data_IF_764578028658
#
_entry.id   IF_764578028658
#
_cell.length_a   1.000
_cell.length_b   1.000
_cell.length_c   1.000
_cell.angle_alpha   90.00
_cell.angle_beta   90.00
_cell.angle_gamma   90.00
#
_symmetry.space_group_name_H-M   'P 1'
#
loop_
_entity.id
_entity.type
_entity.pdbx_description
1 polymer ?
#
# COMPACT_ATOMS: atom_id res chain seq x y z
N UNK A 1 9.82 -2.06 28.46
CA UNK A 1 9.24 -2.48 27.42
C UNK A 1 10.74 -2.72 26.38
N UNK A 2 10.51 -3.82 25.99
CA UNK A 2 11.62 -4.17 25.01
C UNK A 2 11.76 -3.82 23.41
N UNK A 3 11.95 -2.71 23.28
CA UNK A 3 11.41 -2.76 21.41
C UNK A 3 11.55 -3.91 20.62
N UNK A 4 10.55 -3.94 20.70
CA UNK A 4 10.66 -5.57 18.76
C UNK A 4 10.92 -4.79 17.76
N UNK A 5 11.99 -5.11 17.63
CA UNK A 5 12.57 -4.05 15.90
C UNK A 5 11.77 -4.87 15.27
N UNK A 6 10.83 -4.21 14.44
CA UNK A 6 9.83 -4.16 13.29
C UNK A 6 10.75 -4.70 12.43
N UNK A 7 10.44 -5.89 11.88
CA UNK A 7 11.36 -7.03 10.38
C UNK A 7 10.57 -6.55 9.32
N UNK A 8 11.43 -5.71 8.53
CA UNK A 8 10.89 -5.39 7.44
C UNK A 8 11.74 -6.08 6.22
N UNK A 9 11.10 -6.83 5.59
CA UNK A 9 10.87 -7.60 3.85
C UNK A 9 10.62 -7.07 2.98
N UNK A 10 11.75 -6.68 1.87
CA UNK A 10 11.73 -6.11 1.19
C UNK A 10 11.59 -7.61 -0.41
N UNK A 11 10.47 -7.18 -1.08
CA UNK A 11 10.15 -7.96 -1.93
C UNK A 11 10.20 -7.39 -3.63
N UNK A 12 11.14 -8.09 -4.60
CA UNK A 12 11.70 -7.59 -5.71
C UNK A 12 10.91 -8.37 -6.41
N UNK A 13 9.63 -8.93 -6.52
CA UNK A 13 9.16 -10.10 -7.68
C UNK A 13 9.40 -9.84 -9.17
N UNK A 14 9.34 -7.88 -9.23
CA UNK A 14 9.76 -7.65 -10.88
C UNK A 14 10.12 -6.68 -10.74
N UNK A 15 10.80 -5.60 -10.84
CA UNK A 15 11.19 -4.05 -11.01
C UNK A 15 10.71 -3.42 -9.87
N UNK A 16 9.22 -3.36 -9.24
CA UNK A 16 9.13 -2.48 -8.46
C UNK A 16 9.25 -2.83 -7.28
N UNK A 17 9.58 -2.48 -6.01
CA UNK A 17 9.94 -2.83 -5.19
C UNK A 17 8.58 -2.63 -4.43
N UNK A 18 8.00 -3.97 -3.08
CA UNK A 18 6.69 -4.50 -2.09
C UNK A 18 7.85 -4.36 -1.16
N UNK A 19 7.57 -3.75 -0.45
CA UNK A 19 7.83 -3.69 1.57
C UNK A 19 6.77 -4.41 2.31
N UNK A 20 7.42 -5.60 2.65
CA UNK A 20 5.93 -6.12 3.63
C UNK A 20 6.96 -6.19 5.02
N UNK A 21 6.03 -5.87 5.96
CA UNK A 21 6.06 -6.07 7.63
C UNK A 21 5.12 -6.46 8.03
N UNK A 22 5.25 -6.89 9.07
CA UNK A 22 4.37 -7.20 10.23
C UNK A 22 3.38 -6.17 11.65
N UNK A 23 2.52 -6.07 11.75
CA UNK A 23 1.76 -4.96 12.73
C UNK A 23 2.02 -5.45 13.94
N UNK A 24 2.60 -4.95 15.02
CA UNK A 24 2.01 -5.42 16.32
C UNK A 24 0.91 -5.55 17.02
N UNK A 25 0.36 -6.26 17.23
CA UNK A 25 -1.15 -6.39 17.91
C UNK A 25 -1.97 -5.76 18.14
N UNK A 26 -1.29 -4.98 19.28
CA UNK A 26 -1.79 -3.62 19.79
C UNK A 26 -2.14 -2.83 19.20
N UNK A 27 -1.62 -2.11 17.67
CA UNK A 27 -1.84 -1.37 16.58
C UNK A 27 -2.60 -1.52 16.18
N UNK A 28 -3.18 -3.18 15.66
CA UNK A 28 -3.79 -3.37 15.15
C UNK A 28 -5.27 -3.14 15.91
N UNK A 29 -4.97 -3.44 17.09
CA UNK A 29 -6.41 -3.84 18.01
C UNK A 29 -7.10 -2.58 18.58
N UNK A 30 -6.40 -1.44 18.40
CA UNK A 30 -6.45 -0.40 18.02
C UNK A 30 -7.53 0.75 17.15
N UNK A 31 -6.69 0.04 15.91
CA UNK A 31 -7.12 0.63 14.19
C UNK A 31 -8.68 -0.27 14.37
N UNK A 32 -9.12 -1.66 14.90
CA UNK A 32 -9.41 -2.48 15.09
C UNK A 32 -10.67 -1.52 16.09
N UNK A 33 -10.19 -0.86 17.17
CA UNK A 33 -11.31 -0.39 17.89
C UNK A 33 -12.38 1.10 17.23
N UNK A 34 -11.12 1.61 16.64
CA UNK A 34 -11.82 2.80 15.61
C UNK A 34 -12.27 2.59 14.96
N UNK A 35 -12.54 1.48 13.85
CA UNK A 35 -13.03 1.06 12.76
C UNK A 35 -14.35 0.44 13.50
N UNK A 36 -14.21 -0.10 14.74
CA UNK A 36 -16.05 -0.90 15.30
C UNK A 36 -16.65 0.39 15.76
N UNK A 37 -16.17 1.56 16.01
CA UNK A 37 -16.53 2.66 16.71
C UNK A 37 -17.29 3.60 15.67
N UNK A 38 -16.87 3.31 14.32
CA UNK A 38 -17.39 4.59 13.24
C UNK A 38 -18.36 3.59 12.47
N UNK A 39 -18.01 1.96 12.71
CA UNK A 39 -19.31 1.08 11.42
C UNK A 39 -20.00 1.01 12.49
N UNK A 40 -20.79 1.33 13.56
CA UNK A 40 -21.80 1.15 14.97
C UNK A 40 -22.33 2.83 14.60
N UNK A 41 -21.85 3.90 14.41
CA UNK A 41 -22.76 4.66 13.86
C UNK A 41 -23.03 5.52 12.86
N UNK A 42 -24.00 5.08 11.95
CA UNK A 42 -24.42 5.50 11.10
C UNK A 42 -24.07 6.93 10.41
N UNK A 43 -24.22 7.87 11.60
CA UNK A 43 -23.68 9.81 11.48
C UNK A 43 -21.93 9.72 10.77
N UNK A 44 -21.46 8.84 11.45
CA UNK A 44 -19.83 9.49 11.71
C UNK A 44 -19.26 8.32 10.11
N UNK A 45 -20.11 7.62 10.06
CA UNK A 45 -19.57 6.06 8.80
C UNK A 45 -20.34 7.30 7.15
N UNK A 46 -21.00 8.02 7.77
CA UNK A 46 -21.44 9.06 6.36
C UNK A 46 -20.74 10.24 6.48
N UNK A 47 -20.18 10.58 7.68
CA UNK A 47 -19.16 12.04 7.58
C UNK A 47 -17.99 11.56 7.06
N UNK A 48 -17.83 10.17 7.14
CA UNK A 48 -16.19 9.96 6.41
C UNK A 48 -16.09 8.94 5.42
N UNK A 49 -17.46 8.90 4.59
CA UNK A 49 -17.91 7.78 3.87
C UNK A 49 -16.90 8.21 2.61
N UNK A 50 -16.05 7.40 2.00
CA UNK A 50 -14.88 7.29 0.52
C UNK A 50 -15.09 6.48 -0.30
N UNK A 51 -16.34 6.06 0.10
CA UNK A 51 -16.66 4.64 -1.09
C UNK A 51 -16.83 5.15 -2.19
N UNK A 52 -17.24 6.61 -2.85
CA UNK A 52 -17.64 7.27 -3.91
C UNK A 52 -16.48 7.58 -4.80
N UNK A 53 -15.26 7.57 -4.37
CA UNK A 53 -13.96 7.90 -4.60
C UNK A 53 -12.89 7.19 -5.11
N UNK A 54 -13.19 5.69 -4.42
CA UNK A 54 -12.68 4.00 -4.69
C UNK A 54 -13.12 3.13 -5.74
N UNK A 55 -12.23 2.58 -6.46
CA UNK A 55 -12.30 1.43 -7.63
C UNK A 55 -12.59 0.42 -6.93
N UNK A 56 -14.35 -0.33 -6.99
CA UNK A 56 -14.87 -1.52 -5.95
C UNK A 56 -15.95 -1.57 -6.36
N UNK A 57 -16.46 -2.78 -5.75
CA UNK A 57 -18.19 -2.89 -4.95
C UNK A 57 -17.95 -3.46 -3.76
N UNK A 58 -17.18 -2.41 -2.96
CA UNK A 58 -17.63 -2.46 -1.82
C UNK A 58 -18.22 -1.61 -0.87
N UNK A 59 -18.71 -2.08 -0.12
CA UNK A 59 -20.74 -1.10 0.47
C UNK A 59 -20.05 -0.15 1.48
N UNK A 60 -18.82 -0.39 2.61
CA UNK A 60 -18.24 0.07 3.37
C UNK A 60 -16.64 0.58 3.36
N UNK A 61 -16.66 1.91 3.17
CA UNK A 61 -15.16 2.39 2.94
C UNK A 61 -15.50 3.95 3.45
N UNK A 62 -14.23 4.08 4.22
CA UNK A 62 -14.62 5.71 5.06
C UNK A 62 -13.15 5.85 5.48
N UNK A 63 -12.96 7.34 5.64
CA UNK A 63 -11.85 7.55 5.81
C UNK A 63 -11.46 7.53 7.60
N UNK A 64 -9.79 7.45 7.58
CA UNK A 64 -9.89 7.41 9.23
C UNK A 64 -9.96 9.10 9.56
N UNK A 65 -10.37 9.47 10.93
CA UNK A 65 -10.15 10.75 11.44
C UNK A 65 -8.83 11.21 11.27
N UNK A 66 -8.62 12.71 11.32
CA UNK A 66 -7.22 13.74 11.58
C UNK A 66 -6.83 13.38 13.03
N UNK A 67 -7.75 13.45 13.72
CA UNK A 67 -7.56 13.16 15.43
C UNK A 67 -7.16 12.12 15.93
N UNK A 68 -8.00 11.13 15.43
CA UNK A 68 -7.60 9.94 15.45
C UNK A 68 -5.47 9.07 15.34
N UNK A 69 -5.88 9.60 14.04
CA UNK A 69 -4.24 9.56 13.66
C UNK A 69 -3.64 10.07 14.25
N UNK A 70 -3.74 11.22 14.69
CA UNK A 70 -2.95 12.41 15.75
C UNK A 70 -2.81 11.71 16.94
N UNK A 71 -3.93 11.20 17.47
CA UNK A 71 -3.53 10.53 18.86
C UNK A 71 -2.68 8.61 18.87
N UNK A 72 -3.15 8.00 17.31
CA UNK A 72 -2.26 7.09 16.84
C UNK A 72 -1.16 6.97 16.14
N UNK A 73 -0.15 7.57 16.87
CA UNK A 73 1.20 8.04 16.37
C UNK A 73 2.14 7.07 16.21
N UNK A 74 2.13 5.73 16.54
CA UNK A 74 2.77 4.29 16.02
C UNK A 74 2.50 4.22 15.19
N UNK A 75 1.33 4.15 14.22
CA UNK A 75 1.10 3.78 13.20
C UNK A 75 1.74 4.93 12.10
N UNK A 76 1.37 6.09 12.60
CA UNK A 76 1.58 6.84 11.48
C UNK A 76 3.23 7.16 11.57
N UNK A 77 4.35 6.99 12.65
CA UNK A 77 5.53 6.55 12.37
C UNK A 77 5.86 5.30 11.74
N UNK A 78 5.11 4.10 11.51
CA UNK A 78 5.81 3.67 11.04
C UNK A 78 5.11 3.50 9.72
N UNK A 79 4.22 4.01 8.87
CA UNK A 79 4.01 4.96 7.92
C UNK A 79 5.04 5.37 7.19
N UNK A 80 5.71 6.35 7.72
CA UNK A 80 6.26 7.39 7.50
C UNK A 80 8.14 6.43 7.36
N UNK A 81 8.22 5.60 7.85
CA UNK A 81 9.58 4.67 8.14
C UNK A 81 9.76 3.40 6.80
N UNK A 82 8.09 3.42 6.93
CA UNK A 82 7.96 2.47 5.66
C UNK A 82 8.40 2.83 4.25
N UNK A 83 8.01 4.63 3.99
CA UNK A 83 8.14 5.74 2.57
C UNK A 83 9.39 5.43 3.04
N UNK A 84 10.36 6.63 3.83
CA UNK A 84 11.76 6.43 3.93
C UNK A 84 12.68 5.44 3.16
N UNK A 85 12.23 3.86 3.97
CA UNK A 85 12.99 2.66 3.38
C UNK A 85 12.27 2.34 2.13
N UNK A 86 11.43 2.86 1.43
CA UNK A 86 11.12 2.58 -0.08
C UNK A 86 12.20 3.24 -0.73
N UNK A 87 11.98 4.64 -0.43
CA UNK A 87 13.69 5.94 -1.12
C UNK A 87 14.64 4.63 -0.90
N UNK A 88 14.97 4.48 0.09
CA UNK A 88 16.37 3.48 0.41
C UNK A 88 16.55 2.33 -0.73
N UNK A 89 15.73 1.37 -0.84
CA UNK A 89 14.96 0.35 -1.68
C UNK A 89 15.36 0.80 -3.16
N UNK A 90 15.07 2.03 -3.71
CA UNK A 90 14.81 1.80 -5.13
C UNK A 90 15.68 2.44 -5.61
N UNK A 91 16.67 3.44 -4.36
CA UNK A 91 18.25 3.62 -5.04
C UNK A 91 19.30 2.76 -4.94
N UNK A 92 18.77 1.75 -4.39
CA UNK A 92 20.48 0.87 -3.86
C UNK A 92 19.89 -0.55 -4.63
N UNK A 93 18.61 -0.58 -5.32
CA UNK A 93 18.04 -1.91 -6.35
C UNK A 93 19.04 -1.81 -7.68
N UNK A 94 18.95 -0.05 -8.05
CA UNK A 94 19.15 -0.02 -9.10
C UNK A 94 20.65 0.30 -9.10
N UNK A 95 21.24 0.70 -8.15
CA UNK A 95 22.87 0.77 -8.69
C UNK A 95 23.71 -0.67 -8.41
N UNK A 96 23.45 -1.46 -7.22
CA UNK A 96 23.91 -2.53 -6.76
C UNK A 96 22.89 -4.04 -7.46
N UNK A 97 22.38 -4.10 -8.70
CA UNK A 97 21.67 -5.41 -9.36
C UNK A 97 22.26 -4.98 -11.08
N UNK A 98 22.04 -3.59 -11.61
CA UNK A 98 22.46 -3.21 -12.67
C UNK A 98 23.61 -2.75 -12.91
N UNK A 99 24.92 -2.46 -12.00
CA UNK A 99 25.91 -1.89 -12.79
C UNK A 99 25.65 -0.53 -13.62
N UNK A 100 24.52 -0.63 -14.05
CA UNK A 100 24.32 0.84 -15.16
C UNK A 100 23.50 2.05 -14.31
N UNK A 101 24.06 3.41 -13.98
CA UNK A 101 23.37 4.70 -13.65
C UNK A 101 22.42 4.35 -14.67
N UNK A 102 21.63 4.03 -14.62
CA UNK A 102 20.46 4.26 -15.79
C UNK A 102 19.31 5.05 -15.04
N UNK A 103 19.75 5.61 -13.94
CA UNK A 103 18.91 6.63 -13.96
C UNK A 103 19.03 8.46 -14.22
N UNK A 104 20.14 8.32 -14.75
CA UNK A 104 21.33 9.74 -15.00
C UNK A 104 20.69 10.23 -16.07
N UNK A 105 19.60 9.21 -17.09
CA UNK A 105 19.26 9.86 -18.53
C UNK A 105 17.85 9.22 -18.70
N UNK A 106 16.84 8.80 -17.29
CA UNK A 106 15.77 8.86 -17.55
C UNK A 106 15.02 10.21 -17.80
N UNK A 107 14.03 10.67 -18.50
CA UNK A 107 13.52 11.86 -18.45
C UNK A 107 12.76 11.81 -16.99
N UNK A 108 12.90 13.07 -16.72
CA UNK A 108 12.04 13.26 -15.07
C UNK A 108 10.49 13.15 -15.19
N UNK A 109 10.09 11.56 -15.31
CA UNK A 109 8.41 10.81 -14.70
C UNK A 109 8.31 11.70 -13.23
N UNK A 110 7.47 11.97 -13.11
CA UNK A 110 6.88 12.13 -11.52
C UNK A 110 7.29 10.79 -10.43
N UNK A 111 7.70 10.02 -11.20
CA UNK A 111 7.41 8.49 -10.47
C UNK A 111 9.51 8.39 -10.40
N UNK A 112 10.02 8.97 -10.79
CA UNK A 112 11.69 8.82 -10.85
C UNK A 112 12.26 10.07 -10.79
N UNK A 113 12.00 10.94 -9.31
CA UNK A 113 12.91 11.80 -8.61
C UNK A 113 13.54 11.00 -8.03
N UNK A 114 15.24 11.73 -8.30
CA UNK A 114 16.27 11.09 -7.68
C UNK A 114 16.27 11.36 -6.34
N UNK A 115 16.27 10.21 -5.14
CA UNK A 115 16.45 10.41 -4.04
C UNK A 115 16.86 12.00 -3.36
N UNK A 116 18.22 12.43 -3.86
CA UNK A 116 18.54 13.97 -3.60
C UNK A 116 17.84 15.01 -3.70
N UNK A 117 16.28 14.73 -3.91
CA UNK A 117 15.28 16.04 -4.22
C UNK A 117 14.21 15.81 -2.86
N UNK A 118 13.77 14.25 -3.08
CA UNK A 118 13.24 13.97 -1.33
C UNK A 118 13.53 14.66 -0.22
N UNK A 119 12.88 15.60 0.27
CA UNK A 119 12.74 16.28 1.39
C UNK A 119 12.59 15.39 2.36
N UNK A 120 11.27 14.56 2.22
CA UNK A 120 9.98 13.77 3.07
C UNK A 120 9.20 13.05 2.29
N UNK A 121 8.40 13.32 3.46
CA UNK A 121 7.28 12.54 3.30
C UNK A 121 6.10 12.74 3.64
N UNK A 122 4.73 12.86 3.26
CA UNK A 122 3.44 13.01 4.04
C UNK A 122 2.47 12.31 3.69
N UNK A 123 1.44 11.66 4.45
CA UNK A 123 0.18 10.84 4.57
C UNK A 123 -0.53 11.26 3.97
N UNK A 124 -1.29 11.21 2.59
CA UNK A 124 -2.05 11.96 2.20
C UNK A 124 -3.54 11.53 2.68
N UNK A 125 -3.90 10.59 2.89
CA UNK A 125 -5.26 9.86 2.85
C UNK A 125 -5.22 8.05 3.94
N UNK A 126 -5.88 8.11 4.76
CA UNK A 126 -6.05 6.92 5.54
C UNK A 126 -7.58 6.48 5.37
N UNK A 127 -7.55 5.54 5.18
CA UNK A 127 -9.03 5.05 4.71
C UNK A 127 -9.52 3.39 5.68
N UNK A 128 -10.43 2.72 6.17
CA UNK A 128 -10.46 1.17 5.93
C UNK A 128 -11.74 1.44 4.86
N UNK A 129 -11.14 -0.40 4.53
CA UNK A 129 -11.55 -0.98 3.62
C UNK A 129 -12.81 -2.25 4.08
N UNK A 130 -13.40 -1.99 4.77
CA UNK A 130 -15.09 -3.44 5.13
C UNK A 130 -15.19 -3.81 4.08
N UNK A 131 -14.74 -5.64 3.87
CA UNK A 131 -15.29 -6.27 2.71
C UNK A 131 -16.24 -7.26 3.22
N UNK A 132 -17.26 -8.24 2.35
CA UNK A 132 -17.74 -9.02 3.12
C UNK A 132 -17.94 -10.19 1.86
N UNK A 133 -18.15 -10.89 1.66
CA UNK A 133 -18.45 -12.24 1.18
C UNK A 133 -19.14 -11.56 -0.31
N UNK A 134 -18.39 -11.68 -1.59
CA UNK A 134 -18.44 -10.78 -2.84
C UNK A 134 -18.18 -9.38 -3.46
N UNK A 135 -17.67 -8.71 -2.13
CA UNK A 135 -17.27 -8.03 -2.35
C UNK A 135 -15.43 -7.79 -2.72
N UNK A 136 -15.04 -7.21 -4.04
CA UNK A 136 -13.75 -6.86 -4.41
C UNK A 136 -13.35 -5.15 -4.88
N UNK A 137 -12.14 -5.22 -4.66
CA UNK A 137 -11.66 -3.82 -5.71
C UNK A 137 -10.80 -4.45 -6.97
N UNK A 138 -11.58 -4.18 -8.25
CA UNK A 138 -10.81 -4.21 -9.50
C UNK A 138 -9.72 -3.77 -9.81
N UNK A 139 -8.71 -4.09 -10.81
CA UNK A 139 -7.41 -3.78 -11.69
C UNK A 139 -7.79 -1.93 -10.85
N UNK A 140 -6.58 -1.35 -10.30
CA UNK A 140 -6.37 0.20 -10.10
C UNK A 140 -5.42 0.21 -9.97
N UNK A 141 -5.33 1.63 -9.73
CA UNK A 141 -3.72 2.07 -8.77
C UNK A 141 -4.12 3.55 -7.97
N UNK A 142 -3.34 4.05 -7.51
CA UNK A 142 -3.95 5.31 -6.35
C UNK A 142 -3.05 6.23 -6.75
N UNK A 143 -3.53 7.37 -6.12
CA UNK A 143 -2.40 8.90 -6.73
C UNK A 143 -1.73 8.94 -4.84
N UNK A 144 -0.82 9.66 -5.74
CA UNK A 144 0.10 10.00 -4.68
C UNK A 144 2.08 9.25 -5.50
N UNK A 145 2.49 9.22 -3.94
CA UNK A 145 4.25 8.40 -4.70
C UNK A 145 4.26 7.01 -4.41
N UNK A 146 3.29 6.59 -3.39
CA UNK A 146 3.49 5.23 -2.66
C UNK A 146 1.91 5.28 -1.99
N UNK A 147 1.30 4.05 -2.12
CA UNK A 147 0.59 3.28 -1.31
C UNK A 147 0.71 2.05 -0.84
N UNK A 148 -0.54 1.75 0.42
CA UNK A 148 -0.30 0.64 0.72
C UNK A 148 -1.68 0.03 1.56
N UNK A 149 -1.66 -1.29 2.24
CA UNK A 149 -2.59 -2.11 2.65
C UNK A 149 -2.20 -2.75 4.13
N UNK A 150 -2.71 -2.35 5.15
CA UNK A 150 -2.49 -2.81 6.58
C UNK A 150 -4.06 -4.27 6.52
N UNK A 151 -3.58 -5.31 7.11
CA UNK A 151 -4.99 -6.47 7.02
C UNK A 151 -4.80 -6.08 8.45
N UNK A 152 -6.77 -6.02 9.06
CA UNK A 152 -7.04 -6.26 10.59
C UNK A 152 -7.86 -7.04 11.02
N UNK A 153 -8.51 -7.81 9.92
CA UNK A 153 -9.50 -8.84 10.02
C UNK A 153 -9.27 -9.87 8.62
N UNK A 154 -9.11 -10.92 8.84
CA UNK A 154 -9.09 -11.64 7.34
C UNK A 154 -9.88 -13.23 8.22
N UNK A 155 -10.96 -13.30 7.32
CA UNK A 155 -12.20 -14.47 7.36
C UNK A 155 -11.63 -15.74 7.94
N UNK A 156 -11.99 -16.37 8.85
CA UNK A 156 -11.64 -17.60 8.69
C UNK A 156 -12.14 -18.35 7.72
N UNK A 157 -10.93 -19.89 7.25
CA UNK A 157 -12.25 -20.03 6.22
C UNK A 157 -11.24 -20.18 4.88
N UNK A 158 -10.82 -18.69 4.36
CA UNK A 158 -10.17 -18.56 3.25
C UNK A 158 -9.35 -19.99 2.99
N UNK A 159 -8.48 -20.26 3.45
CA UNK A 159 -7.61 -21.36 3.40
C UNK A 159 -8.41 -22.67 3.01
N UNK A 160 -9.60 -22.78 3.50
CA UNK A 160 -10.55 -23.86 3.07
C UNK A 160 -11.38 -23.71 1.40
N UNK A 161 -11.77 -22.50 1.12
CA UNK A 161 -11.95 -21.51 -0.11
C UNK A 161 -10.98 -21.96 -0.60
N UNK A 162 -9.87 -21.71 -0.79
CA UNK A 162 -8.82 -21.51 -1.27
C UNK A 162 -8.32 -23.42 -2.14
N UNK A 163 -8.50 -23.84 -1.31
CA UNK A 163 -8.56 -25.42 -1.44
C UNK A 163 -9.68 -26.04 -2.53
N UNK A 164 -10.24 -25.26 -2.70
CA UNK A 164 -12.00 -25.77 -3.38
C UNK A 164 -11.98 -25.12 -4.42
N UNK A 165 -11.11 -24.37 -4.76
CA UNK A 165 -10.99 -23.69 -6.44
C UNK A 165 -10.56 -24.76 -7.18
N UNK A 166 -11.48 -24.53 -8.81
CA UNK A 166 -11.01 -25.63 -9.12
C UNK A 166 -10.01 -25.20 -10.27
N UNK A 167 -9.97 -23.91 -10.49
CA UNK A 167 -9.12 -22.87 -11.61
C UNK A 167 -8.22 -21.70 -10.64
N UNK A 168 -6.95 -21.55 -10.83
CA UNK A 168 -6.25 -20.34 -10.33
C UNK A 168 -7.05 -19.50 -9.08
N UNK A 169 -6.75 -20.15 -8.02
CA UNK A 169 -7.20 -19.69 -6.76
C UNK A 169 -6.63 -18.54 -6.72
N UNK A 170 -7.85 -17.55 -6.05
CA UNK A 170 -7.33 -16.01 -5.68
C UNK A 170 -8.03 -15.25 -4.72
N UNK A 171 -8.71 -16.61 -3.73
CA UNK A 171 -9.68 -15.93 -3.16
C UNK A 171 -9.26 -15.47 -1.79
N UNK A 172 -9.86 -14.19 -1.34
CA UNK A 172 -9.13 -12.74 -0.95
C UNK A 172 -8.10 -12.38 -0.97
N UNK A 173 -7.68 -13.14 -2.00
CA UNK A 173 -5.95 -12.31 -2.29
C UNK A 173 -6.09 -11.16 -2.86
N UNK A 174 -4.64 -10.43 -3.16
CA UNK A 174 -4.04 -9.15 -3.26
C UNK A 174 -3.15 -9.62 -4.56
N UNK A 175 -3.41 -8.82 -5.98
CA UNK A 175 -2.45 -9.46 -7.03
C UNK A 175 -1.96 -8.27 -7.61
N UNK A 176 -1.06 -7.84 -7.32
CA UNK A 176 0.28 -7.18 -7.99
C UNK A 176 0.73 -7.29 -9.56
N UNK A 177 0.65 -6.46 -10.14
CA UNK A 177 0.91 -6.86 -11.58
C UNK A 177 1.50 -6.01 -12.30
N UNK A 178 2.27 -5.80 -13.14
CA UNK A 178 3.25 -5.13 -13.68
C UNK A 178 3.65 -5.63 -15.19
N UNK A 179 3.74 -4.97 -16.15
CA UNK A 179 4.34 -5.25 -17.64
C UNK A 179 3.10 -5.77 -18.10
N UNK A 180 3.66 -6.98 -19.54
CA UNK A 180 3.23 -7.58 -19.76
C UNK A 180 4.07 -9.48 -19.93
N UNK A 181 3.25 -10.66 -19.80
CA UNK A 181 3.68 -11.45 -19.60
C UNK A 181 4.70 -11.72 -20.96
N UNK A 182 5.98 -12.30 -20.17
CA UNK A 182 7.04 -12.47 -21.08
C UNK A 182 7.71 -13.77 -20.75
N UNK A 183 8.42 -14.73 -21.71
CA UNK A 183 8.64 -15.96 -21.50
C UNK A 183 9.64 -16.03 -20.36
N UNK A 184 10.04 -16.66 -19.32
CA UNK A 184 10.72 -16.42 -18.42
C UNK A 184 10.74 -15.40 -17.60
N UNK A 185 9.85 -14.42 -17.05
CA UNK A 185 9.39 -13.32 -16.82
C UNK A 185 7.93 -14.06 -15.65
N UNK A 186 8.04 -13.21 -14.40
CA UNK A 186 6.70 -12.78 -13.57
C UNK A 186 6.40 -11.77 -13.89
N UNK A 187 5.19 -11.55 -14.29
CA UNK A 187 4.48 -9.82 -14.49
C UNK A 187 3.53 -9.98 -13.22
N UNK A 188 3.08 -11.13 -12.45
CA UNK A 188 2.06 -10.60 -11.12
C UNK A 188 2.38 -11.50 -10.13
N UNK A 189 2.38 -11.02 -9.01
CA UNK A 189 2.58 -12.13 -7.46
C UNK A 189 0.85 -11.74 -6.80
N UNK A 190 0.30 -12.82 -6.50
CA UNK A 190 -0.85 -12.90 -5.68
C UNK A 190 -0.12 -12.97 -3.84
N UNK A 191 -1.12 -12.65 -2.85
CA UNK A 191 -0.53 -12.98 -1.61
C UNK A 191 -1.65 -13.16 -0.69
N UNK A 192 -1.91 -14.32 -0.43
CA UNK A 192 -3.04 -14.04 0.69
C UNK A 192 -2.78 -13.56 1.94
N UNK A 193 -3.41 -12.27 2.49
CA UNK A 193 -3.58 -11.90 3.50
C UNK A 193 -3.54 -12.45 4.82
N UNK A 194 -3.01 -12.01 6.05
CA UNK A 194 -2.80 -12.31 7.20
C UNK A 194 -3.23 -11.14 8.49
N UNK A 195 -3.85 -11.30 9.78
CA UNK A 195 -3.89 -10.00 10.24
C UNK A 195 -2.49 -9.63 10.49
N UNK A 196 -2.31 -8.40 10.47
CA UNK A 196 -0.72 -7.70 10.50
C UNK A 196 0.09 -7.01 9.82
N UNK A 197 -0.30 -8.17 8.74
CA UNK A 197 0.51 -7.72 7.25
C UNK A 197 0.41 -6.22 6.78
N UNK A 198 1.52 -5.49 6.43
CA UNK A 198 1.58 -4.33 6.03
C UNK A 198 2.14 -4.31 4.79
N UNK A 199 1.52 -4.01 3.35
CA UNK A 199 2.52 -4.07 2.39
C UNK A 199 2.50 -2.19 1.82
N UNK A 200 3.55 -2.27 1.41
CA UNK A 200 3.46 -0.92 0.65
C UNK A 200 4.38 -0.99 -0.17
N UNK A 201 3.91 0.07 -1.64
CA UNK A 201 4.12 -0.41 -2.52
C UNK A 201 4.15 1.05 -3.68
N UNK A 202 4.46 1.21 -4.74
CA UNK A 202 4.35 2.14 -5.81
C UNK A 202 2.94 2.62 -5.82
N UNK A 203 2.21 3.71 -5.93
CA UNK A 203 0.99 4.01 -5.99
C UNK A 203 0.47 3.78 -7.48
N UNK A 204 1.48 3.97 -8.49
CA UNK A 204 1.21 3.41 -9.98
C UNK A 204 1.34 2.05 -9.91
N UNK A 205 1.48 1.10 -8.95
CA UNK A 205 1.66 -0.63 -9.17
C UNK A 205 0.36 -1.08 -9.44
N UNK A 206 -0.30 -1.64 -10.85
CA UNK A 206 -1.47 -1.82 -10.32
C UNK A 206 -1.42 -3.24 -10.14
N UNK A 207 -3.05 -3.02 -9.05
CA UNK A 207 -3.32 -4.19 -7.93
C UNK A 207 -4.51 -4.59 -7.88
N UNK A 208 -5.55 -5.69 -7.17
CA UNK A 208 -6.67 -5.98 -7.79
C UNK A 208 -6.72 -7.00 -6.11
N UNK A 209 -7.82 -7.06 -5.76
CA UNK A 209 -8.53 -7.56 -4.51
C UNK A 209 -9.37 -8.31 -4.99
N UNK A 210 -9.40 -9.65 -4.52
CA UNK A 210 -10.22 -10.74 -5.24
C UNK A 210 -11.18 -10.99 -4.29
N UNK A 211 -12.57 -11.32 -4.44
CA UNK A 211 -13.47 -11.86 -3.47
C UNK A 211 -13.39 -12.78 -2.95
N UNK A 212 -14.29 -12.97 -1.60
CA UNK A 212 -14.12 -14.56 -1.25
C UNK A 212 -15.87 -14.51 -1.26
N UNK A 213 -15.93 -15.92 -0.53
CA UNK A 213 -17.49 -16.08 -0.40
C UNK A 213 -18.05 -16.70 0.71
N UNK A 214 -17.19 -16.83 1.47
CA UNK A 214 -17.47 -17.05 3.13
C UNK A 214 -18.59 -15.06 3.66
N UNK A 215 -19.52 -15.21 3.67
CA UNK A 215 -20.78 -14.10 3.88
C UNK A 215 -21.10 -13.49 5.53
N UNK A 216 -20.43 -14.56 6.22
CA UNK A 216 -20.49 -13.65 7.55
C UNK A 216 -19.66 -13.29 8.60
N UNK A 217 -18.59 -13.09 7.41
CA UNK A 217 -17.10 -12.56 7.81
C UNK A 217 -16.82 -11.36 7.29
N UNK A 218 -15.94 -10.63 8.09
CA UNK A 218 -15.64 -9.49 7.75
C UNK A 218 -13.77 -9.66 7.07
N UNK A 219 -13.48 -9.24 5.81
CA UNK A 219 -12.22 -9.06 6.04
C UNK A 219 -11.69 -7.17 5.81
N UNK A 220 -11.26 -6.92 6.82
CA UNK A 220 -10.74 -5.29 7.18
C UNK A 220 -9.36 -4.76 6.95
N UNK A 221 -9.23 -3.96 6.13
CA UNK A 221 -7.98 -3.61 5.70
C UNK A 221 -8.51 -2.10 5.90
N UNK A 222 -6.66 -1.36 6.55
CA UNK A 222 -6.82 -0.17 6.21
C UNK A 222 -5.62 0.41 5.46
N UNK A 223 -6.19 1.31 4.04
CA UNK A 223 -5.47 1.57 3.00
C UNK A 223 -4.98 3.01 3.11
N UNK A 224 -3.33 3.40 2.83
CA UNK A 224 -3.54 4.91 2.72
C UNK A 224 -2.56 5.04 1.51
N UNK A 225 -1.89 6.57 1.55
CA UNK A 225 -1.34 6.90 0.70
C UNK A 225 -0.73 8.05 0.75
N UNK A 226 1.04 7.98 0.46
CA UNK A 226 1.77 8.66 0.52
C UNK A 226 2.29 9.86 -0.59
N UNK A 227 2.62 11.19 -0.21
CA UNK A 227 3.61 11.57 -1.16
C UNK A 227 4.83 12.15 -0.85
N UNK A 228 5.80 12.16 -1.68
CA UNK A 228 7.11 12.69 -1.06
C UNK A 228 6.76 14.00 -0.97
N UNK A 229 7.69 15.14 -0.26
CA UNK A 229 8.35 16.37 -0.10
C UNK A 229 9.12 16.17 -1.18
N UNK A 230 9.49 17.48 -1.69
CA UNK A 230 10.10 17.23 -3.19
C UNK A 230 10.88 18.95 -3.03
N UNK A 231 12.07 18.85 -2.97
CA UNK A 231 12.97 20.34 -3.19
C UNK A 231 13.14 20.65 -4.70
N UNK A 232 12.12 21.49 -4.71
CA UNK A 232 11.64 22.07 -5.76
C UNK A 232 13.05 23.56 -6.47
N UNK A 233 13.32 23.86 -5.42
CA UNK A 233 14.36 24.84 -5.62
C UNK A 233 15.64 23.83 -6.68
N UNK A 234 16.04 23.11 -5.85
CA UNK A 234 17.23 22.70 -6.54
C UNK A 234 16.94 21.66 -7.78
N UNK A 235 15.77 21.36 -7.82
CA UNK A 235 15.45 20.85 -9.32
C UNK A 235 15.04 21.85 -10.24
N UNK A 236 14.95 23.01 -10.05
CA UNK A 236 14.77 24.17 -10.75
C UNK A 236 16.40 24.25 -11.17
N UNK A 237 17.22 24.36 -10.63
CA UNK A 237 18.84 24.54 -10.45
C UNK A 237 19.09 24.25 -11.57
N UNK A 238 19.10 22.43 -11.79
CA UNK A 238 19.54 21.64 -11.90
C UNK A 238 19.07 21.48 -13.71
N UNK A 239 17.75 21.48 -13.96
CA UNK A 239 17.45 21.90 -15.34
C UNK A 239 17.93 23.18 -15.78
N UNK A 240 18.20 24.48 -14.96
CA UNK A 240 18.54 25.33 -15.54
C UNK A 240 19.87 25.40 -16.06
N UNK A 241 20.80 24.09 -15.58
CA UNK A 241 21.80 23.97 -16.16
C UNK A 241 21.95 23.02 -17.09
N UNK A 242 21.14 22.26 -17.19
CA UNK A 242 20.97 20.69 -18.62
C UNK A 242 20.48 21.69 -19.76
N UNK A 243 20.07 22.86 -19.70
CA UNK A 243 19.18 23.46 -20.86
C UNK A 243 20.32 24.79 -21.55
N UNK A 244 21.32 24.92 -20.83
CA UNK A 244 22.68 25.89 -21.27
C UNK A 244 23.84 24.50 -21.45
N UNK A 245 23.86 23.13 -22.25
CA UNK A 245 24.57 22.76 -22.72
C UNK A 245 24.30 22.46 -23.81
#
# INVERSE_FOLDING_TARGET
MTDKQIKIETLLPFGPAILKTSIPSYVVDNLNAHCDETLADEQKLKDYDYSGQLAGNVKKEFKLSGEFLNKEQNFSNILRKLAERMIAVDVRGTEEQLGVSYLRNAPPSTTNIAREYITGCQVLTVWCVSQWGGDFNPLHIHSGDLSGVLYLKVPEGLEEEYKNEDHHPAVGDIEFITGVPQAFSRNSIKVSPKVGDLYVFPAWLHHTAYPFRTKDQERRSISFNIIYNIDQEKLKNEKMLVDKE
#
